data_IF_522538002464
#
_entry.id   IF_522538002464
#
_cell.length_a   1.000
_cell.length_b   1.000
_cell.length_c   1.000
_cell.angle_alpha   90.00
_cell.angle_beta   90.00
_cell.angle_gamma   90.00
#
_symmetry.space_group_name_H-M   'P 1'
#
loop_
_entity.id
_entity.type
_entity.pdbx_description
1 polymer ?
#
# COMPACT_ATOMS: atom_id res chain seq x y z
N UNK A 1 72.37 -20.11 1.43
CA UNK A 1 72.59 -20.68 0.51
C UNK A 1 71.72 -22.07 0.72
N UNK A 2 70.75 -22.29 -0.16
CA UNK A 2 70.16 -23.31 -0.58
C UNK A 2 68.30 -22.93 -1.04
N UNK A 3 68.20 -23.26 -2.45
CA UNK A 3 67.19 -23.04 -3.08
C UNK A 3 65.95 -24.33 -2.71
N UNK A 4 64.89 -24.37 -2.57
CA UNK A 4 63.96 -24.78 -2.75
C UNK A 4 63.50 -25.91 -3.92
N UNK A 5 63.62 -27.05 -3.82
CA UNK A 5 62.92 -27.97 -5.63
C UNK A 5 61.45 -27.72 -6.05
N UNK A 6 61.76 -27.53 -7.18
CA UNK A 6 60.45 -27.64 -7.90
C UNK A 6 59.33 -28.95 -7.81
N UNK A 7 58.42 -28.76 -8.26
CA UNK A 7 57.53 -29.51 -9.40
C UNK A 7 56.44 -30.91 -8.40
N UNK A 8 55.36 -30.42 -8.88
CA UNK A 8 54.19 -31.29 -8.89
C UNK A 8 52.92 -30.58 -9.53
N UNK A 9 52.64 -31.39 -11.23
CA UNK A 9 52.13 -31.12 -11.60
C UNK A 9 50.37 -31.52 -11.21
N UNK A 10 49.76 -30.33 -11.16
CA UNK A 10 48.10 -30.57 -11.16
C UNK A 10 47.82 -31.14 -12.88
N UNK A 11 46.69 -32.17 -12.47
CA UNK A 11 46.01 -32.83 -13.99
C UNK A 11 45.00 -31.78 -13.95
N UNK A 12 44.98 -31.67 -15.28
CA UNK A 12 43.57 -31.10 -15.88
C UNK A 12 42.57 -32.21 -15.84
N UNK A 13 41.57 -31.42 -14.87
CA UNK A 13 40.45 -32.24 -14.89
C UNK A 13 39.88 -31.34 -15.41
N UNK A 14 39.29 -31.10 -16.31
CA UNK A 14 37.81 -30.08 -17.24
C UNK A 14 36.53 -30.57 -15.48
N UNK A 15 36.34 -29.86 -14.80
CA UNK A 15 34.86 -29.41 -14.29
C UNK A 15 34.57 -29.14 -15.23
N UNK A 16 33.72 -29.17 -16.16
CA UNK A 16 32.12 -28.55 -16.55
C UNK A 16 31.43 -27.59 -15.12
N UNK A 17 31.77 -26.41 -14.81
CA UNK A 17 31.15 -25.70 -14.39
C UNK A 17 30.07 -25.53 -14.82
N UNK A 18 29.07 -25.65 -14.32
CA UNK A 18 27.78 -25.89 -14.77
C UNK A 18 27.18 -24.21 -14.66
N UNK A 19 26.91 -23.84 -15.93
CA UNK A 19 26.48 -22.26 -16.25
C UNK A 19 25.48 -21.69 -15.80
N UNK A 20 25.65 -21.42 -14.37
CA UNK A 20 24.71 -20.97 -13.93
C UNK A 20 23.71 -19.83 -15.01
N UNK A 21 22.04 -20.96 -14.97
CA UNK A 21 21.55 -20.02 -15.70
C UNK A 21 21.04 -19.07 -15.13
N UNK A 22 21.43 -17.91 -15.71
CA UNK A 22 21.11 -16.48 -15.01
C UNK A 22 19.96 -16.31 -15.37
N UNK A 23 19.17 -16.39 -13.73
CA UNK A 23 17.81 -15.62 -14.22
C UNK A 23 17.14 -14.26 -15.11
N UNK A 24 16.72 -14.85 -15.94
CA UNK A 24 16.30 -13.83 -17.23
C UNK A 24 15.03 -13.66 -16.95
N UNK A 25 14.89 -13.71 -16.08
CA UNK A 25 12.79 -13.56 -15.35
C UNK A 25 12.79 -12.41 -14.34
N UNK A 26 13.93 -11.51 -14.06
CA UNK A 26 13.11 -9.99 -13.35
C UNK A 26 12.26 -9.44 -14.35
N UNK A 27 11.20 -9.76 -14.90
CA UNK A 27 9.95 -9.35 -15.30
C UNK A 27 9.46 -9.26 -13.82
N UNK A 28 9.36 -7.89 -13.85
CA UNK A 28 8.25 -7.39 -12.29
C UNK A 28 7.15 -7.87 -12.18
N UNK A 29 7.28 -9.08 -11.65
CA UNK A 29 5.65 -9.86 -11.27
C UNK A 29 4.92 -8.92 -10.14
N UNK A 30 4.04 -8.12 -10.97
CA UNK A 30 2.85 -7.57 -10.18
C UNK A 30 2.16 -8.24 -9.65
N UNK A 31 1.40 -7.76 -8.07
CA UNK A 31 0.67 -8.57 -7.64
C UNK A 31 -0.55 -7.92 -7.77
N UNK A 32 -1.99 -8.27 -8.39
CA UNK A 32 -3.00 -7.23 -8.38
C UNK A 32 -4.23 -7.42 -6.88
N UNK A 33 -4.32 -6.57 -6.68
CA UNK A 33 -5.30 -6.51 -5.40
C UNK A 33 -6.16 -5.32 -5.55
N UNK A 34 -7.54 -5.69 -5.59
CA UNK A 34 -8.59 -4.81 -5.45
C UNK A 34 -8.80 -3.92 -6.81
N UNK A 35 -7.70 -4.11 -8.26
CA UNK A 35 -8.01 -2.94 -9.40
C UNK A 35 -6.37 -2.32 -8.84
N UNK A 36 -5.68 -2.70 -7.48
CA UNK A 36 -4.40 -2.08 -7.81
C UNK A 36 -3.12 -2.77 -8.03
N UNK A 37 -2.29 -2.38 -8.60
CA UNK A 37 -1.16 -3.30 -9.38
C UNK A 37 0.28 -3.02 -8.33
N UNK A 38 0.92 -3.89 -7.25
CA UNK A 38 1.83 -3.99 -6.21
C UNK A 38 3.02 -4.10 -6.75
N UNK A 39 3.98 -4.03 -7.01
CA UNK A 39 5.32 -3.92 -7.06
C UNK A 39 5.71 -5.50 -6.30
N UNK A 40 6.07 -6.06 -6.42
CA UNK A 40 6.61 -7.78 -5.67
C UNK A 40 7.34 -6.71 -4.64
N UNK A 41 8.77 -6.26 -4.67
CA UNK A 41 9.25 -5.96 -3.77
C UNK A 41 8.91 -4.80 -2.33
N UNK A 42 7.26 -4.60 -2.49
CA UNK A 42 6.98 -3.81 -1.92
C UNK A 42 6.52 -4.84 -0.10
N UNK A 43 6.50 -4.59 0.82
CA UNK A 43 6.04 -4.85 1.88
C UNK A 43 4.35 -5.04 1.80
N UNK A 44 3.75 -6.27 2.04
CA UNK A 44 2.67 -6.40 2.21
C UNK A 44 1.27 -5.55 3.47
N UNK A 45 1.77 -5.27 4.44
CA UNK A 45 1.07 -4.15 4.93
C UNK A 45 1.14 -2.75 4.23
N UNK A 46 2.18 -2.26 3.96
CA UNK A 46 2.48 -0.86 3.22
C UNK A 46 1.88 -0.67 1.94
N UNK A 47 1.29 -1.99 1.58
CA UNK A 47 0.34 -2.37 0.21
C UNK A 47 -0.93 -1.93 0.62
N UNK A 48 -1.51 -2.70 1.64
CA UNK A 48 -2.38 -2.25 2.41
C UNK A 48 -2.42 -1.17 2.92
N UNK A 49 -1.83 -0.60 3.64
CA UNK A 49 -1.98 0.79 4.01
C UNK A 49 -2.33 1.81 2.64
N UNK A 50 -2.06 1.91 1.97
CA UNK A 50 -2.12 2.48 0.51
C UNK A 50 -3.34 2.72 0.34
N UNK A 51 -4.01 1.54 0.58
CA UNK A 51 -6.05 2.09 0.48
C UNK A 51 -6.42 3.06 1.48
N UNK A 52 -7.20 3.78 1.01
CA UNK A 52 -8.02 4.87 1.77
C UNK A 52 -8.73 4.04 2.32
N UNK A 53 -8.97 3.89 4.01
CA UNK A 53 -9.80 3.66 4.97
C UNK A 53 -8.85 2.64 5.67
N UNK A 54 -7.75 2.02 5.45
CA UNK A 54 -7.28 1.27 5.99
C UNK A 54 -5.83 1.95 6.40
N UNK A 55 -5.59 1.88 7.76
CA UNK A 55 -4.45 2.28 8.62
C UNK A 55 -3.57 1.02 8.87
N UNK A 56 -2.74 1.62 9.65
CA UNK A 56 -1.88 0.31 10.49
C UNK A 56 -2.06 -0.48 11.52
N UNK A 57 -3.40 -0.66 12.22
CA UNK A 57 -3.82 -1.64 12.97
C UNK A 57 -4.56 -2.17 12.18
N UNK A 58 -5.69 -2.00 11.34
CA UNK A 58 -6.17 -2.75 10.77
C UNK A 58 -5.75 -3.61 9.80
N UNK A 59 -5.09 -3.20 8.80
CA UNK A 59 -3.48 -3.62 8.26
C UNK A 59 -3.08 -4.84 8.99
N UNK A 60 -2.20 -4.58 10.60
CA UNK A 60 -1.80 -5.72 11.37
C UNK A 60 -3.18 -6.93 11.80
N UNK A 61 -4.13 -6.48 11.54
CA UNK A 61 -5.13 -7.36 12.18
C UNK A 61 -5.82 -8.19 10.65
N UNK A 62 -5.66 -7.91 9.31
CA UNK A 62 -5.32 -8.48 8.34
C UNK A 62 -4.87 -9.21 8.09
N UNK A 63 -3.24 -9.15 8.59
CA UNK A 63 -2.28 -10.36 8.44
C UNK A 63 -1.79 -11.27 9.72
N UNK A 64 -2.26 -10.64 10.74
CA UNK A 64 -2.86 -11.57 11.72
C UNK A 64 -3.81 -12.90 11.54
N UNK A 65 -4.86 -12.28 10.37
CA UNK A 65 -5.81 -13.63 10.68
C UNK A 65 -5.29 -14.36 9.50
N UNK A 66 -4.93 -13.87 8.42
CA UNK A 66 -3.56 -14.88 7.54
C UNK A 66 -2.66 -15.22 7.57
N UNK A 67 -2.04 -15.07 9.37
CA UNK A 67 -0.66 -15.71 9.68
C UNK A 67 0.25 -15.15 8.57
N UNK A 68 0.42 -13.81 8.16
CA UNK A 68 1.04 -13.27 7.02
C UNK A 68 2.61 -12.34 8.32
N UNK A 69 3.54 -13.08 7.84
CA UNK A 69 4.55 -11.74 8.86
C UNK A 69 4.52 -10.14 8.42
N UNK A 70 4.37 -9.36 8.91
CA UNK A 70 3.91 -8.31 8.87
C UNK A 70 5.53 -7.59 7.95
N UNK A 71 6.53 -8.12 7.86
CA UNK A 71 8.03 -7.83 6.62
C UNK A 71 7.66 -8.59 5.52
N UNK A 72 6.71 -9.60 5.62
CA UNK A 72 6.28 -10.10 3.93
C UNK A 72 6.01 -9.20 2.82
N UNK A 73 6.90 -9.69 1.68
CA UNK A 73 6.90 -9.12 0.71
C UNK A 73 5.63 -9.43 -0.39
N UNK A 74 5.13 -8.61 -1.14
CA UNK A 74 4.31 -8.77 -2.04
C UNK A 74 4.52 -10.37 -2.78
N UNK A 75 5.73 -10.19 -3.51
CA UNK A 75 6.32 -11.83 -4.28
C UNK A 75 6.09 -13.16 -3.45
N UNK A 76 6.31 -12.63 -2.10
CA UNK A 76 6.68 -14.00 -1.76
C UNK A 76 5.36 -14.59 -0.98
N UNK A 77 4.04 -13.75 -1.25
CA UNK A 77 2.42 -14.50 -1.62
C UNK A 77 2.30 -15.47 -2.16
N UNK A 78 1.62 -16.51 -1.67
CA UNK A 78 1.32 -17.62 -2.49
C UNK A 78 -0.17 -17.07 -3.23
N UNK A 79 -0.51 -17.45 -4.50
CA UNK A 79 -2.06 -16.74 -4.83
C UNK A 79 -3.05 -17.31 -4.26
N UNK A 80 -2.92 -18.09 -3.32
CA UNK A 80 -4.83 -18.56 -2.62
C UNK A 80 -4.83 -17.41 -1.31
N UNK A 81 -3.17 -16.93 -0.51
CA UNK A 81 -3.69 -15.88 -0.07
C UNK A 81 -4.61 -14.49 -0.43
N UNK A 82 -3.27 -13.89 -1.92
CA UNK A 82 -3.82 -12.96 -2.41
C UNK A 82 -5.22 -13.01 -2.61
N UNK A 83 -6.01 -13.91 -3.38
CA UNK A 83 -7.46 -14.41 -3.44
C UNK A 83 -8.02 -14.22 -2.08
N UNK A 84 -7.57 -14.88 -0.93
CA UNK A 84 -8.44 -14.48 -0.03
C UNK A 84 -8.88 -13.10 0.70
N UNK A 85 -7.36 -12.35 0.74
CA UNK A 85 -7.29 -11.07 0.88
C UNK A 85 -7.93 -9.89 0.31
N UNK A 86 -7.71 -10.51 -1.33
CA UNK A 86 -9.19 -9.55 -2.23
C UNK A 86 -10.25 -9.96 -1.55
N UNK A 87 -10.64 -11.14 -1.30
CA UNK A 87 -12.43 -11.52 -0.64
C UNK A 87 -12.37 -10.91 0.59
N UNK A 88 -11.31 -10.40 1.36
CA UNK A 88 -11.59 -10.03 2.65
C UNK A 88 -11.50 -8.42 2.39
N UNK A 89 -10.94 -8.15 1.59
CA UNK A 89 -10.84 -6.35 1.56
C UNK A 89 -12.45 -5.95 0.96
N UNK A 90 -12.95 -6.93 -0.27
CA UNK A 90 -14.43 -6.56 -0.60
C UNK A 90 -15.15 -6.42 0.32
N UNK A 91 -15.42 -6.97 1.52
CA UNK A 91 -16.11 -6.98 2.42
C UNK A 91 -16.25 -5.74 3.06
N UNK A 92 -15.49 -5.05 3.03
CA UNK A 92 -14.99 -3.35 3.97
C UNK A 92 -15.38 -2.34 3.25
N UNK A 93 -16.03 -1.16 3.79
CA UNK A 93 -15.88 0.00 3.70
C UNK A 93 -14.79 0.57 3.09
N UNK A 94 -14.06 0.45 2.44
CA UNK A 94 -12.56 0.78 1.77
C UNK A 94 -12.68 1.38 0.21
N UNK A 95 -11.81 2.61 0.16
CA UNK A 95 -11.72 3.48 -1.26
C UNK A 95 -13.00 4.43 -1.30
N UNK A 96 -13.01 3.75 -2.24
CA UNK A 96 -14.78 4.93 -3.27
C UNK A 96 -15.72 4.75 -1.71
N UNK A 97 -15.94 3.67 -1.11
CA UNK A 97 -16.88 3.86 -0.16
C UNK A 97 -16.63 4.59 0.97
N UNK A 98 -15.90 4.70 1.62
CA UNK A 98 -15.46 5.21 2.79
C UNK A 98 -15.73 6.86 2.28
N UNK A 99 -14.66 7.39 1.06
CA UNK A 99 -15.11 8.48 0.67
C UNK A 99 -16.53 9.01 0.37
N UNK A 100 -16.97 8.25 -0.12
CA UNK A 100 -18.89 8.22 -0.61
C UNK A 100 -19.48 8.33 0.59
N UNK A 101 -19.28 8.06 1.77
CA UNK A 101 -19.66 8.12 2.88
C UNK A 101 -19.35 9.29 3.71
N UNK A 102 -18.26 10.20 3.53
CA UNK A 102 -17.63 11.44 4.02
C UNK A 102 -18.51 12.38 3.19
N UNK A 103 -18.56 12.27 1.99
CA UNK A 103 -19.43 12.73 1.16
C UNK A 103 -20.63 13.59 1.09
N UNK A 104 -21.05 11.85 1.57
CA UNK A 104 -23.11 11.73 1.58
C UNK A 104 -23.29 12.72 2.81
N UNK A 105 -22.47 12.18 4.15
CA UNK A 105 -22.72 13.00 5.41
C UNK A 105 -22.37 14.53 5.18
N UNK A 106 -21.79 15.12 4.53
CA UNK A 106 -21.32 16.87 4.13
C UNK A 106 -22.63 17.27 3.40
N UNK A 107 -23.14 16.06 2.44
CA UNK A 107 -24.41 16.66 1.54
C UNK A 107 -25.51 16.49 2.24
N UNK A 108 -25.44 15.30 3.03
CA UNK A 108 -27.09 15.24 4.24
C UNK A 108 -26.88 16.65 5.00
N UNK A 109 -25.97 17.29 5.58
CA UNK A 109 -25.86 18.31 6.69
C UNK A 109 -25.89 19.73 5.71
N UNK A 110 -25.57 19.78 4.75
CA UNK A 110 -25.92 20.95 3.79
C UNK A 110 -27.31 20.85 3.61
N UNK A 111 -27.85 19.85 2.58
CA UNK A 111 -29.04 19.76 2.00
C UNK A 111 -30.79 20.20 3.23
N UNK A 112 -30.59 19.60 4.67
CA UNK A 112 -30.56 19.91 5.85
C UNK A 112 -30.76 21.57 5.91
N UNK A 113 -30.02 22.08 5.19
CA UNK A 113 -29.97 23.98 5.64
C UNK A 113 -29.07 24.23 7.16
N UNK A 114 -28.20 23.45 7.75
CA UNK A 114 -27.65 23.46 8.79
C UNK A 114 -27.14 24.72 8.66
N UNK A 115 -26.27 25.16 9.66
CA UNK A 115 -25.04 26.01 9.86
C UNK A 115 -23.74 25.54 9.58
N UNK A 116 -23.58 24.16 9.97
CA UNK A 116 -22.34 23.42 9.67
C UNK A 116 -22.39 23.17 7.81
N UNK A 117 -23.28 22.89 7.56
CA UNK A 117 -23.84 22.70 6.15
C UNK A 117 -23.15 24.00 5.11
N UNK A 118 -23.79 24.54 5.32
CA UNK A 118 -23.44 26.62 5.05
C UNK A 118 -22.33 26.46 4.82
N UNK A 119 -21.27 26.52 6.45
CA UNK A 119 -19.48 26.53 6.31
C UNK A 119 -19.16 25.68 5.24
N UNK A 120 -19.86 24.35 5.50
CA UNK A 120 -18.84 23.25 4.59
C UNK A 120 -19.13 23.96 2.94
N UNK A 121 -20.34 24.66 2.19
CA UNK A 121 -20.62 24.88 1.07
C UNK A 121 -19.74 26.41 0.95
N UNK A 122 -19.44 26.76 2.01
CA UNK A 122 -18.77 28.31 1.85
C UNK A 122 -16.95 28.15 1.64
N UNK A 123 -16.73 26.79 1.91
CA UNK A 123 -14.96 26.24 2.38
C UNK A 123 -14.74 27.16 3.29
N UNK A 124 -15.12 27.50 4.93
CA UNK A 124 -14.97 28.25 5.85
C UNK A 124 -15.15 27.24 7.07
N UNK A 125 -14.24 27.19 8.05
CA UNK A 125 -14.07 26.44 9.33
C UNK A 125 -15.48 25.97 9.81
N UNK A 126 -15.58 24.80 10.25
CA UNK A 126 -17.24 24.80 10.76
C UNK A 126 -17.15 24.42 12.03
N UNK A 127 -15.86 24.38 12.66
CA UNK A 127 -15.96 24.27 13.99
C UNK A 127 -15.28 25.64 15.07
N UNK A 128 -15.80 26.55 14.36
CA UNK A 128 -15.82 28.05 15.29
C UNK A 128 -14.29 29.05 15.06
N UNK A 129 -13.20 27.75 14.22
CA UNK A 129 -11.89 28.49 13.93
C UNK A 129 -11.66 29.85 13.66
N UNK A 130 -11.29 30.53 13.86
CA UNK A 130 -11.22 32.29 13.38
C UNK A 130 -10.61 32.24 11.66
N UNK A 131 -11.10 33.17 11.10
CA UNK A 131 -10.92 33.41 9.38
C UNK A 131 -10.08 33.59 8.85
N UNK A 132 -9.11 34.28 10.13
CA UNK A 132 -8.31 35.32 9.43
C UNK A 132 -6.30 34.39 9.38
N UNK A 133 -6.04 34.13 10.06
CA UNK A 133 -4.84 33.40 9.66
C UNK A 133 -5.18 31.64 9.45
N UNK A 134 -6.10 30.77 9.78
CA UNK A 134 -5.89 29.37 9.01
C UNK A 134 -6.80 29.09 8.29
N UNK A 135 -7.23 29.73 7.73
CA UNK A 135 -8.42 29.73 6.48
C UNK A 135 -8.08 28.81 5.06
N UNK A 136 -6.63 28.53 5.49
CA UNK A 136 -5.97 27.78 3.82
C UNK A 136 -6.62 26.20 4.05
N UNK A 137 -6.27 25.76 5.52
CA UNK A 137 -6.89 24.47 5.65
C UNK A 137 -8.08 24.33 5.21
N UNK A 138 -8.92 24.57 5.84
CA UNK A 138 -10.40 24.52 5.56
C UNK A 138 -10.94 25.31 4.21
N UNK A 139 -10.44 26.00 3.38
CA UNK A 139 -10.61 26.34 2.07
C UNK A 139 -10.02 24.67 1.49
N UNK A 140 -9.01 24.07 1.61
CA UNK A 140 -8.51 23.21 1.36
C UNK A 140 -9.29 21.86 1.17
N UNK A 141 -9.81 21.54 3.14
CA UNK A 141 -10.26 20.43 3.07
C UNK A 141 -11.97 20.31 3.33
N UNK A 142 -12.21 21.42 3.55
CA UNK A 142 -13.70 21.67 3.48
C UNK A 142 -14.87 21.71 2.36
N UNK A 143 -13.89 21.32 1.14
CA UNK A 143 -14.59 21.37 -0.02
C UNK A 143 -15.42 19.97 0.02
N UNK A 144 -16.81 20.09 -0.86
CA UNK A 144 -17.78 18.91 -0.82
C UNK A 144 -16.78 18.19 -1.83
N UNK A 145 -16.32 18.62 -2.76
CA UNK A 145 -15.64 17.70 -3.85
C UNK A 145 -14.14 17.37 -3.72
N UNK A 146 -13.96 16.24 -2.73
CA UNK A 146 -12.39 16.10 -2.81
C UNK A 146 -11.79 15.18 -3.53
N UNK A 147 -11.10 15.96 -4.41
CA UNK A 147 -10.04 15.39 -4.97
C UNK A 147 -8.22 14.78 -4.35
N UNK A 148 -8.68 13.34 -4.50
CA UNK A 148 -7.40 12.74 -3.93
C UNK A 148 -6.47 12.93 -4.74
#
# INVERSE_FOLDING_TARGET
>A
MRAPPRSAACPASLHLCPLRQGDLSSANKMVFILGVNFNEHKLVQKALESFYGLGQQASARILAKYSIHPRAKMGTLPPKIVTALTAELSTMTIENDARRLVLDNIKRLRDMGTYRGRRHAMGLPVRGQQTRNQIANARKLNKIERHG
#
